data_IF_266535336217
#
_entry.id   IF_266535336217
#
_cell.length_a   1.000
_cell.length_b   1.000
_cell.length_c   1.000
_cell.angle_alpha   90.00
_cell.angle_beta   90.00
_cell.angle_gamma   90.00
#
_symmetry.space_group_name_H-M   'P 1'
#
loop_
_entity.id
_entity.type
_entity.pdbx_description
1 polymer ?
#
# COMPACT_ATOMS: atom_id res chain seq x y z
N UNK A 1 14.43 11.73 18.58
CA UNK A 1 13.37 12.84 19.15
C UNK A 1 12.54 13.01 17.58
N UNK A 2 10.94 12.72 17.60
CA UNK A 2 10.35 12.62 16.10
C UNK A 2 10.23 14.04 15.90
N UNK A 3 10.10 14.94 14.63
CA UNK A 3 9.89 16.13 14.10
C UNK A 3 8.79 16.02 13.72
N UNK A 4 7.32 16.29 13.81
CA UNK A 4 6.23 16.46 13.70
C UNK A 4 5.59 18.18 13.57
N UNK A 5 5.06 18.16 12.56
CA UNK A 5 4.88 19.39 11.44
C UNK A 5 3.64 20.20 12.53
N UNK A 6 4.05 21.48 12.68
CA UNK A 6 2.76 21.74 13.96
C UNK A 6 2.27 23.52 13.38
N UNK A 7 1.39 23.78 13.15
CA UNK A 7 0.47 24.89 12.82
C UNK A 7 -0.11 26.06 13.43
N UNK A 8 0.43 26.88 13.59
CA UNK A 8 -0.60 28.17 14.39
C UNK A 8 -1.31 28.94 13.47
N UNK A 9 -2.89 29.00 14.10
CA UNK A 9 -4.04 29.33 13.18
C UNK A 9 -3.82 30.96 13.40
N UNK A 10 -3.04 31.91 14.00
CA UNK A 10 -2.72 32.76 14.25
C UNK A 10 -1.87 33.73 13.15
N UNK A 11 -0.69 33.01 12.44
CA UNK A 11 -0.17 33.05 11.39
C UNK A 11 -0.56 33.36 9.70
N UNK A 12 -0.78 34.56 9.64
CA UNK A 12 -1.31 34.52 8.25
C UNK A 12 -0.91 33.98 7.05
N UNK A 13 -0.07 32.66 7.22
CA UNK A 13 -0.16 31.75 6.04
C UNK A 13 -0.84 30.71 6.24
N UNK A 14 -1.47 30.79 7.54
CA UNK A 14 -1.84 29.30 8.17
C UNK A 14 -2.54 27.96 7.15
N UNK A 15 -3.29 29.46 6.01
CA UNK A 15 -4.51 28.57 5.34
C UNK A 15 -3.71 27.88 4.17
N UNK A 16 -2.54 28.62 3.58
CA UNK A 16 -2.06 27.75 2.63
C UNK A 16 -1.06 26.74 3.36
N UNK A 17 -0.66 26.85 4.27
CA UNK A 17 0.34 25.89 4.93
C UNK A 17 -0.78 24.85 5.22
N UNK A 18 -2.00 24.38 5.63
CA UNK A 18 -2.92 23.50 5.95
C UNK A 18 -3.24 23.03 4.54
N UNK A 19 -3.61 23.64 3.60
CA UNK A 19 -3.76 23.20 2.63
C UNK A 19 -2.34 22.31 1.46
N UNK A 20 -1.41 22.28 2.06
CA UNK A 20 -0.38 21.81 1.53
C UNK A 20 -0.32 20.82 2.54
N UNK A 21 -0.41 20.28 3.17
CA UNK A 21 -0.59 19.41 4.30
C UNK A 21 -1.50 18.67 4.32
N UNK A 22 -3.33 18.81 3.91
CA UNK A 22 -4.23 18.34 3.30
C UNK A 22 -4.20 17.75 1.83
N UNK A 23 -3.36 18.44 0.56
CA UNK A 23 -2.96 17.97 -0.20
C UNK A 23 -2.21 16.98 -0.34
N UNK A 24 -3.32 15.54 0.43
CA UNK A 24 -2.44 14.01 0.42
C UNK A 24 -2.66 13.78 -1.30
N UNK A 25 -1.67 14.16 -1.92
CA UNK A 25 -1.54 13.18 -3.22
C UNK A 25 -1.12 11.67 -2.92
N UNK A 26 -2.96 11.58 -3.71
CA UNK A 26 -2.93 9.73 -3.43
C UNK A 26 -1.68 9.95 -4.35
N UNK A 27 -0.64 9.39 -4.37
CA UNK A 27 0.85 8.25 -4.54
C UNK A 27 0.03 7.01 -4.71
N UNK A 28 -0.32 6.80 -5.92
CA UNK A 28 -0.90 5.48 -6.29
C UNK A 28 0.73 5.10 -6.84
N UNK A 29 1.01 4.41 -5.88
CA UNK A 29 2.58 3.70 -6.04
C UNK A 29 2.45 2.82 -7.33
N UNK A 30 2.90 3.16 -8.42
CA UNK A 30 2.73 2.62 -9.83
C UNK A 30 3.19 1.15 -9.55
N UNK A 31 4.08 1.07 -8.58
CA UNK A 31 4.88 -0.67 -8.23
C UNK A 31 4.08 -1.06 -7.59
N UNK A 32 2.93 -0.94 -6.40
CA UNK A 32 2.02 -1.41 -5.80
C UNK A 32 0.84 -1.84 -6.85
N UNK A 33 0.13 -1.07 -7.74
CA UNK A 33 -0.31 -0.96 -8.70
C UNK A 33 -0.09 -2.32 -9.75
N UNK A 34 0.99 -2.34 -10.28
CA UNK A 34 1.73 -3.31 -11.14
C UNK A 34 1.83 -4.83 -10.35
N UNK A 35 2.18 -4.77 -9.25
CA UNK A 35 2.38 -5.93 -8.36
C UNK A 35 1.08 -6.73 -8.10
N UNK A 36 0.13 -5.67 -7.94
CA UNK A 36 -0.96 -6.04 -7.31
C UNK A 36 -2.11 -7.04 -9.18
N UNK A 37 -1.93 -5.83 -10.34
CA UNK A 37 -1.94 -6.49 -12.01
C UNK A 37 -1.00 -7.82 -12.06
N UNK A 38 0.16 -8.30 -11.45
CA UNK A 38 0.57 -9.90 -11.85
C UNK A 38 -0.29 -10.49 -11.32
N UNK A 39 -0.20 -10.14 -9.54
CA UNK A 39 -0.73 -11.29 -8.94
C UNK A 39 -2.31 -11.56 -9.66
N UNK A 40 -2.79 -10.89 -9.69
CA UNK A 40 -3.96 -10.67 -10.19
C UNK A 40 -4.15 -11.71 -11.66
N UNK A 41 -3.40 -11.59 -12.40
CA UNK A 41 -2.95 -12.27 -13.92
C UNK A 41 -2.59 -13.53 -13.22
N UNK A 42 -1.61 -14.06 -12.73
CA UNK A 42 -1.26 -15.23 -12.03
C UNK A 42 -2.15 -15.82 -11.00
N UNK A 43 -2.94 -15.37 -10.54
CA UNK A 43 -3.87 -16.26 -9.58
C UNK A 43 -5.26 -17.08 -10.76
N UNK A 44 -5.45 -15.81 -11.87
CA UNK A 44 -6.54 -15.88 -13.11
C UNK A 44 -5.75 -17.19 -13.64
N UNK A 45 -4.54 -17.51 -13.59
CA UNK A 45 -3.71 -18.36 -14.92
C UNK A 45 -3.69 -19.54 -14.09
N UNK A 46 -3.21 -19.49 -12.56
CA UNK A 46 -2.55 -20.83 -12.31
C UNK A 46 -3.33 -21.32 -10.69
N UNK A 47 -4.49 -20.27 -10.31
CA UNK A 47 -5.21 -20.55 -9.20
C UNK A 47 -4.61 -21.01 -7.89
N UNK A 48 -4.94 -21.78 -7.33
CA UNK A 48 -4.33 -21.89 -5.98
C UNK A 48 -2.91 -22.22 -5.95
N UNK A 49 -2.02 -22.47 -7.13
CA UNK A 49 -1.30 -22.73 -7.14
C UNK A 49 -0.39 -21.29 -6.43
N UNK A 50 -0.81 -19.97 -7.38
CA UNK A 50 -0.26 -18.72 -7.78
C UNK A 50 -1.01 -18.14 -5.97
N UNK A 51 -2.29 -18.39 -4.86
CA UNK A 51 -2.50 -18.66 -4.21
C UNK A 51 -1.27 -18.81 -3.00
N UNK A 52 -1.09 -20.22 -2.95
CA UNK A 52 -0.10 -21.10 -1.97
C UNK A 52 1.27 -20.03 -2.07
N UNK A 53 2.06 -19.74 -3.71
CA UNK A 53 3.17 -19.27 -3.42
C UNK A 53 3.20 -17.25 -3.04
N UNK A 54 2.42 -17.24 -3.41
CA UNK A 54 2.40 -15.40 -2.43
C UNK A 54 1.86 -15.71 -0.96
N UNK A 55 1.21 -16.53 -1.00
CA UNK A 55 0.86 -16.48 0.79
C UNK A 55 2.48 -16.68 1.47
N UNK A 56 3.10 -17.76 0.85
CA UNK A 56 4.27 -18.07 1.62
C UNK A 56 5.21 -16.80 1.77
N UNK A 57 5.18 -16.03 0.61
CA UNK A 57 6.22 -15.23 0.04
C UNK A 57 5.86 -13.86 0.97
N UNK A 58 4.86 -13.33 1.06
CA UNK A 58 4.56 -12.54 1.80
C UNK A 58 3.60 -12.01 3.10
N UNK A 59 3.06 -13.56 3.67
CA UNK A 59 2.35 -13.78 4.73
C UNK A 59 3.23 -14.86 5.75
N UNK A 60 4.53 -15.55 4.79
CA UNK A 60 5.07 -16.51 5.20
C UNK A 60 4.51 -17.95 6.29
N UNK A 61 3.56 -18.11 5.33
CA UNK A 61 2.72 -19.40 5.89
C UNK A 61 3.17 -20.80 5.26
N UNK A 62 3.33 -21.43 6.08
CA UNK A 62 3.74 -22.86 5.47
C UNK A 62 2.51 -24.10 5.59
N UNK A 63 2.04 -23.48 3.95
CA UNK A 63 1.08 -24.52 3.44
C UNK A 63 1.62 -25.28 2.52
N UNK A 64 1.30 -26.82 2.38
CA UNK A 64 1.78 -27.15 0.51
C UNK A 64 0.31 -27.23 -0.54
N UNK A 65 -0.56 -27.18 0.39
CA UNK A 65 -1.74 -27.77 -0.23
C UNK A 65 -2.61 -26.41 0.21
N UNK A 66 -4.06 -26.39 -0.22
CA UNK A 66 -5.17 -24.86 -0.22
C UNK A 66 -6.46 -25.18 0.42
N UNK A 67 -6.00 -27.24 0.26
CA UNK A 67 -7.09 -28.36 1.44
C UNK A 67 -6.70 -28.46 2.37
N UNK A 68 -8.30 -28.26 3.01
CA UNK A 68 -8.09 -29.44 4.42
C UNK A 68 -7.89 -30.64 4.50
#
# INVERSE_FOLDING_TARGET
MIEIKQLDASQADFWPALETILAWEGISDEKVTDIVKEILSAVKTNGDEAVLEYSRRFDHVNAETMAD
#
